data_IF_685315891699
#
_entry.id   IF_685315891699
#
_cell.length_a   1.000
_cell.length_b   1.000
_cell.length_c   1.000
_cell.angle_alpha   90.00
_cell.angle_beta   90.00
_cell.angle_gamma   90.00
#
_symmetry.space_group_name_H-M   'P 1'
#
loop_
_entity.id
_entity.type
_entity.pdbx_description
1 polymer ?
#
# COMPACT_ATOMS: atom_id res chain seq x y z
N UNK A 1 -29.93 11.92 1.65
CA UNK A 1 -29.33 12.89 1.66
C UNK A 1 -27.80 12.28 1.27
N UNK A 2 -26.67 13.45 0.75
CA UNK A 2 -25.56 13.02 0.72
C UNK A 2 -24.45 13.01 1.90
N UNK A 3 -23.49 11.85 2.38
CA UNK A 3 -23.09 12.20 3.53
C UNK A 3 -22.12 13.79 4.17
N UNK A 4 -21.75 14.45 2.95
CA UNK A 4 -21.74 15.83 3.44
C UNK A 4 -23.11 16.96 4.21
N UNK A 5 -23.84 16.75 3.45
CA UNK A 5 -25.30 17.26 3.99
C UNK A 5 -25.39 16.67 6.05
N UNK A 6 -25.09 14.99 6.10
CA UNK A 6 -25.37 14.41 6.95
C UNK A 6 -24.37 15.07 8.32
N UNK A 7 -23.09 15.23 7.56
CA UNK A 7 -22.10 15.50 8.63
C UNK A 7 -22.22 16.97 9.26
N UNK A 8 -22.33 17.99 8.28
CA UNK A 8 -22.40 19.46 8.09
C UNK A 8 -23.90 19.63 9.32
N UNK A 9 -24.39 18.37 9.81
CA UNK A 9 -25.88 18.87 10.79
C UNK A 9 -25.02 18.37 12.50
N UNK A 10 -23.70 17.65 12.13
CA UNK A 10 -23.36 17.04 13.55
C UNK A 10 -22.61 18.17 14.63
N UNK A 11 -23.29 18.51 15.65
CA UNK A 11 -22.84 19.31 16.46
C UNK A 11 -21.18 18.71 16.72
N UNK A 12 -20.46 20.03 17.38
CA UNK A 12 -19.07 19.63 17.20
C UNK A 12 -18.36 18.80 18.60
N UNK A 13 -19.21 18.27 19.42
CA UNK A 13 -19.26 17.32 20.45
C UNK A 13 -18.95 15.90 19.73
N UNK A 14 -20.02 15.73 19.11
CA UNK A 14 -20.10 14.15 17.83
C UNK A 14 -18.89 14.33 16.87
N UNK A 15 -18.50 14.89 16.52
CA UNK A 15 -17.24 15.20 15.42
C UNK A 15 -15.95 15.17 16.13
N UNK A 16 -16.17 15.42 17.79
CA UNK A 16 -14.55 14.91 18.61
C UNK A 16 -14.60 13.53 18.82
N UNK A 17 -16.19 13.15 19.51
CA UNK A 17 -16.37 11.85 19.88
C UNK A 17 -16.16 11.00 18.88
N UNK A 18 -16.97 11.05 17.22
CA UNK A 18 -16.00 10.19 16.16
C UNK A 18 -14.70 10.45 16.04
N UNK A 19 -14.04 11.08 16.12
CA UNK A 19 -12.45 11.27 15.59
C UNK A 19 -11.86 10.22 16.70
N UNK A 20 -12.40 10.24 17.99
CA UNK A 20 -11.88 9.05 19.15
C UNK A 20 -12.39 8.52 19.30
N UNK A 21 -12.62 7.76 18.40
CA UNK A 21 -13.82 6.52 18.50
C UNK A 21 -13.05 5.74 16.88
N UNK A 22 -12.44 6.76 16.06
CA UNK A 22 -11.74 6.38 14.96
C UNK A 22 -10.71 6.46 15.03
N UNK A 23 -9.88 6.85 16.13
CA UNK A 23 -8.40 6.54 16.42
C UNK A 23 -8.56 5.64 17.35
N UNK A 24 -8.94 5.39 18.20
CA UNK A 24 -9.20 4.23 19.28
C UNK A 24 -9.21 2.64 18.57
N UNK A 25 -10.09 2.86 17.16
CA UNK A 25 -10.28 1.84 16.31
C UNK A 25 -9.31 1.27 15.21
N UNK A 26 -8.42 2.70 14.75
CA UNK A 26 -6.54 2.20 14.03
C UNK A 26 -6.41 1.97 15.39
N UNK A 27 -6.31 2.13 16.36
CA UNK A 27 -5.32 1.47 17.18
C UNK A 27 -5.23 0.42 17.70
N UNK A 28 -6.69 -0.56 18.23
CA UNK A 28 -6.78 -1.15 18.53
C UNK A 28 -6.42 -2.67 17.05
N UNK A 29 -7.43 -1.84 15.93
CA UNK A 29 -7.19 -2.84 14.68
C UNK A 29 -5.33 -3.24 14.68
N UNK A 30 -4.40 -1.86 14.85
CA UNK A 30 -3.38 -2.10 14.50
C UNK A 30 -2.60 -3.17 15.69
N UNK A 31 -3.19 -3.26 16.80
CA UNK A 31 -2.82 -4.52 18.21
C UNK A 31 -3.26 -5.82 17.23
N UNK A 32 -4.84 -5.68 16.66
CA UNK A 32 -5.19 -7.06 16.17
C UNK A 32 -4.23 -7.68 14.90
N UNK A 33 -4.17 -5.97 14.14
CA UNK A 33 -3.16 -7.39 12.84
C UNK A 33 -1.99 -7.84 13.35
N UNK A 34 -1.03 -7.18 13.89
CA UNK A 34 0.21 -7.43 14.48
C UNK A 34 0.11 -8.88 15.26
N UNK A 35 -1.18 -9.10 15.83
CA UNK A 35 -1.27 -10.46 16.18
C UNK A 35 -1.63 -11.28 15.12
N UNK A 36 -2.72 -11.27 14.70
CA UNK A 36 -2.80 -11.61 13.45
C UNK A 36 -1.92 -12.11 12.21
N UNK A 37 -1.22 -11.45 11.82
CA UNK A 37 0.17 -11.41 11.10
C UNK A 37 1.11 -12.47 11.41
N UNK A 38 1.39 -12.38 13.06
CA UNK A 38 2.15 -13.32 13.54
C UNK A 38 1.35 -14.82 13.23
N UNK A 39 0.29 -14.90 13.53
CA UNK A 39 -0.46 -16.26 13.75
C UNK A 39 -0.34 -16.86 12.45
N UNK A 40 -1.09 -15.91 11.76
CA UNK A 40 -1.30 -16.61 10.19
C UNK A 40 0.22 -17.29 9.26
N UNK A 41 1.57 -16.18 9.48
CA UNK A 41 2.54 -16.89 9.04
C UNK A 41 3.62 -17.94 10.19
N UNK A 42 2.92 -17.91 11.47
CA UNK A 42 3.23 -19.30 11.43
C UNK A 42 2.65 -20.43 11.34
N UNK A 43 1.38 -19.88 10.97
CA UNK A 43 0.83 -21.71 10.54
C UNK A 43 1.02 -21.86 9.02
N UNK A 44 1.62 -20.84 8.56
CA UNK A 44 2.01 -21.19 6.92
C UNK A 44 3.65 -21.50 7.12
N UNK A 45 4.43 -21.24 8.11
CA UNK A 45 5.15 -21.95 8.65
C UNK A 45 5.40 -23.02 9.76
N UNK A 46 4.32 -23.65 9.53
CA UNK A 46 4.59 -24.92 10.25
C UNK A 46 4.69 -24.68 11.46
N UNK A 47 4.72 -23.85 12.48
CA UNK A 47 4.65 -23.19 13.72
C UNK A 47 3.89 -22.83 15.00
N UNK A 48 4.09 -22.84 16.11
CA UNK A 48 2.90 -22.09 16.88
C UNK A 48 3.21 -20.66 16.92
N UNK A 49 2.16 -20.12 16.77
CA UNK A 49 2.32 -18.62 17.05
C UNK A 49 2.12 -18.08 18.64
N UNK A 50 1.68 -17.04 18.39
CA UNK A 50 1.89 -16.01 19.81
C UNK A 50 0.50 -17.10 20.64
N UNK A 51 1.17 -18.04 22.06
CA UNK A 51 -0.12 -18.74 22.91
C UNK A 51 -0.01 -18.08 24.25
N UNK A 52 0.52 -17.94 25.04
CA UNK A 52 0.74 -17.43 26.39
C UNK A 52 0.69 -16.64 26.58
N UNK A 53 0.62 -14.90 26.36
CA UNK A 53 0.01 -14.27 26.96
C UNK A 53 -1.74 -13.45 26.68
N UNK A 54 -2.54 -13.98 27.32
CA UNK A 54 -3.79 -14.61 27.02
C UNK A 54 -4.85 -15.33 26.22
N UNK A 55 -5.88 -15.06 26.50
CA UNK A 55 -6.21 -16.65 25.48
C UNK A 55 -5.80 -16.50 23.94
N UNK A 56 -5.33 -17.67 22.95
CA UNK A 56 -4.82 -17.53 22.29
C UNK A 56 -3.50 -16.24 22.00
N UNK A 57 -2.67 -16.01 22.87
CA UNK A 57 -1.89 -14.64 22.68
C UNK A 57 -2.09 -13.37 21.91
N UNK A 58 -3.34 -13.03 22.49
CA UNK A 58 -4.02 -11.91 22.12
C UNK A 58 -3.39 -10.78 22.96
N UNK A 59 -2.96 -10.58 24.34
CA UNK A 59 -2.63 -9.79 24.39
C UNK A 59 -0.57 -9.36 23.98
N UNK A 60 -0.37 -10.08 23.49
CA UNK A 60 0.72 -10.34 23.10
C UNK A 60 1.23 -9.05 22.57
N UNK A 61 0.37 -8.29 21.61
CA UNK A 61 0.80 -7.19 21.18
C UNK A 61 1.17 -6.08 21.80
N UNK A 62 -0.35 -5.81 22.94
CA UNK A 62 -0.36 -4.94 24.07
C UNK A 62 0.76 -5.22 24.88
N UNK A 63 1.46 -6.55 25.13
CA UNK A 63 2.39 -6.30 26.06
C UNK A 63 3.69 -5.38 25.32
N UNK A 64 4.37 -6.16 24.36
CA UNK A 64 5.08 -5.97 22.89
C UNK A 64 5.26 -4.01 23.35
N UNK A 65 4.19 -3.10 23.27
CA UNK A 65 4.22 -1.84 23.17
C UNK A 65 4.01 -1.58 24.56
N UNK A 66 3.79 -2.18 25.72
CA UNK A 66 3.93 -1.51 26.83
C UNK A 66 5.34 -1.80 27.34
N UNK A 67 6.08 -2.72 26.73
CA UNK A 67 7.26 -3.20 27.26
C UNK A 67 8.67 -1.91 26.06
N UNK A 68 7.81 -1.76 25.08
CA UNK A 68 8.57 -0.60 23.98
C UNK A 68 8.66 0.45 24.94
N UNK A 69 7.55 0.70 25.30
CA UNK A 69 7.24 2.28 26.50
C UNK A 69 7.84 2.18 27.69
N UNK A 70 8.17 1.34 28.01
CA UNK A 70 9.16 1.37 29.59
C UNK A 70 10.48 0.90 29.13
N UNK A 71 10.68 0.92 28.16
CA UNK A 71 12.08 0.67 27.77
C UNK A 71 13.09 1.91 27.65
N UNK A 72 14.22 1.75 27.75
CA UNK A 72 14.99 3.07 27.65
C UNK A 72 15.44 3.89 26.53
N UNK A 73 15.35 5.28 26.33
CA UNK A 73 14.88 5.82 25.11
C UNK A 73 16.73 6.58 24.77
N UNK A 74 17.21 5.64 23.91
CA UNK A 74 18.28 6.31 23.08
C UNK A 74 18.03 7.23 22.24
N UNK A 75 19.32 8.61 22.53
CA UNK A 75 19.70 9.39 21.27
C UNK A 75 20.87 9.43 21.13
N UNK A 76 21.21 9.38 19.67
CA UNK A 76 22.65 9.44 19.59
C UNK A 76 23.33 10.49 19.36
N UNK A 77 25.08 10.83 19.83
CA UNK A 77 25.40 11.79 20.07
C UNK A 77 25.12 12.83 19.38
N UNK A 78 25.51 12.24 17.62
CA UNK A 78 25.52 12.68 16.39
C UNK A 78 23.81 13.48 15.85
N UNK A 79 22.98 12.60 16.87
CA UNK A 79 21.47 13.22 16.16
C UNK A 79 21.43 14.97 16.40
N UNK A 80 20.52 15.06 15.22
CA UNK A 80 19.66 16.51 15.59
C UNK A 80 18.53 16.06 16.63
N UNK A 81 18.50 16.48 17.71
CA UNK A 81 17.49 15.92 18.70
C UNK A 81 16.11 16.53 17.89
N UNK A 82 15.68 17.35 17.84
CA UNK A 82 14.64 17.82 17.38
C UNK A 82 13.84 17.47 16.66
N UNK A 83 14.75 17.23 15.14
CA UNK A 83 14.09 16.72 14.16
C UNK A 83 14.13 14.55 14.33
N UNK A 84 14.78 14.79 15.02
CA UNK A 84 15.24 13.23 15.57
C UNK A 84 13.26 12.93 16.17
N UNK A 85 13.15 14.07 16.94
CA UNK A 85 11.84 13.70 17.72
C UNK A 85 10.63 13.32 16.69
N UNK A 86 11.24 14.68 16.18
CA UNK A 86 9.59 15.44 15.41
C UNK A 86 9.29 14.58 14.03
N UNK A 87 10.13 13.44 13.70
CA UNK A 87 10.61 12.32 12.20
C UNK A 87 9.25 11.32 12.45
N UNK A 88 9.07 10.71 14.01
CA UNK A 88 8.46 9.55 14.37
C UNK A 88 6.84 10.26 14.06
N UNK A 89 6.67 11.72 14.69
CA UNK A 89 5.73 12.11 15.23
C UNK A 89 4.44 12.51 13.96
N UNK A 90 5.59 13.24 12.80
CA UNK A 90 5.15 13.21 11.95
C UNK A 90 4.33 12.12 10.90
N UNK A 91 5.33 11.10 10.49
CA UNK A 91 4.58 9.68 10.16
C UNK A 91 3.54 9.08 10.76
N UNK A 92 3.35 9.16 11.94
CA UNK A 92 2.37 8.85 12.51
C UNK A 92 1.31 9.29 12.39
N UNK A 93 1.27 10.96 12.66
CA UNK A 93 0.06 11.80 12.81
C UNK A 93 -0.42 11.79 11.11
N UNK A 94 0.26 11.46 10.43
CA UNK A 94 -0.13 11.67 8.40
C UNK A 94 -1.02 10.10 8.37
N UNK A 95 -0.61 9.00 9.20
CA UNK A 95 -1.41 7.98 8.69
C UNK A 95 -2.90 8.04 9.53
N UNK A 96 -2.85 8.94 10.46
CA UNK A 96 -4.30 8.72 11.05
C UNK A 96 -5.16 10.11 10.50
N UNK A 97 -4.61 11.11 10.31
CA UNK A 97 -5.22 11.96 9.47
C UNK A 97 -5.86 11.44 8.16
N UNK A 98 -5.20 10.08 7.38
CA UNK A 98 -5.54 9.67 5.99
C UNK A 98 -7.42 9.32 6.53
N UNK A 99 -7.24 8.98 7.94
CA UNK A 99 -9.25 8.55 8.01
C UNK A 99 -10.04 9.01 8.07
N UNK A 100 -9.07 10.40 8.40
CA UNK A 100 -10.60 11.85 8.36
C UNK A 100 -11.58 11.99 7.39
N UNK A 101 -11.55 11.27 5.70
CA UNK A 101 -12.25 11.33 4.58
C UNK A 101 -12.77 10.11 4.53
N UNK A 102 -12.51 8.85 5.21
CA UNK A 102 -12.68 7.46 4.69
C UNK A 102 -13.97 7.69 4.97
N UNK A 103 -15.11 6.96 4.34
CA UNK A 103 -16.46 6.50 4.74
C UNK A 103 -16.93 5.40 5.51
N UNK A 104 -16.37 4.91 6.94
CA UNK A 104 -16.48 3.67 7.85
C UNK A 104 -18.24 3.13 7.37
N UNK A 105 -19.47 4.49 6.94
CA UNK A 105 -20.64 3.63 7.07
C UNK A 105 -21.23 4.85 6.70
N UNK A 106 -22.76 4.32 5.81
CA UNK A 106 -23.29 4.84 5.74
C UNK A 106 -24.27 5.49 6.46
N UNK A 107 -25.70 6.28 6.17
CA UNK A 107 -26.68 6.95 7.22
C UNK A 107 -26.70 5.78 8.54
N UNK A 108 -26.27 6.32 9.78
CA UNK A 108 -26.48 5.67 10.92
C UNK A 108 -27.29 6.63 12.12
N UNK A 109 -27.41 5.96 12.98
CA UNK A 109 -28.27 6.98 14.07
C UNK A 109 -27.49 6.41 15.04
N UNK A 110 -26.74 7.83 15.58
CA UNK A 110 -25.50 8.14 16.71
C UNK A 110 -26.13 9.21 17.43
N UNK A 111 -26.47 8.75 18.92
CA UNK A 111 -27.07 9.37 20.16
C UNK A 111 -28.27 10.08 19.33
N UNK A 112 -29.46 9.37 18.41
CA UNK A 112 -30.60 10.08 18.12
C UNK A 112 -30.47 11.14 17.20
N UNK A 113 -28.96 11.25 16.95
CA UNK A 113 -28.52 12.10 15.01
C UNK A 113 -28.22 11.20 14.13
N UNK A 114 -28.39 11.64 13.00
CA UNK A 114 -28.53 11.08 11.44
C UNK A 114 -27.23 11.63 11.00
N UNK A 115 -26.21 10.39 11.11
CA UNK A 115 -25.47 11.20 10.52
C UNK A 115 -24.35 9.68 9.71
N UNK A 116 -23.41 10.25 9.56
CA UNK A 116 -22.09 8.97 8.96
C UNK A 116 -20.92 8.80 9.63
N UNK A 117 -20.59 7.74 9.75
CA UNK A 117 -18.86 7.62 10.92
C UNK A 117 -18.03 7.96 9.30
N UNK A 118 -17.55 9.60 9.35
CA UNK A 118 -16.59 9.79 8.78
C UNK A 118 -16.50 11.22 9.27
N UNK A 119 -15.16 11.65 9.58
CA UNK A 119 -14.70 13.00 10.17
C UNK A 119 -15.67 14.46 9.17
N UNK A 120 -14.73 14.32 7.87
CA UNK A 120 -15.06 15.20 6.79
C UNK A 120 -15.43 14.45 6.09
N UNK A 121 -16.26 15.06 4.54
CA UNK A 121 -16.08 14.77 3.20
C UNK A 121 -15.77 15.78 2.67
N UNK A 122 -14.64 15.96 2.15
CA UNK A 122 -14.17 16.61 0.90
C UNK A 122 -14.02 16.27 -0.79
N UNK A 123 -14.46 17.38 -1.17
CA UNK A 123 -14.47 17.50 -2.59
C UNK A 123 -13.84 17.00 -3.34
N UNK A 124 -12.43 16.89 -3.02
CA UNK A 124 -11.35 16.50 -3.37
C UNK A 124 -10.51 15.11 -2.23
N UNK A 125 -11.50 14.41 -1.42
CA UNK A 125 -10.92 13.37 -0.18
C UNK A 125 -9.87 12.51 -0.66
N UNK A 126 -10.49 12.39 -2.02
CA UNK A 126 -9.13 11.13 -2.61
C UNK A 126 -7.31 11.90 -2.56
N UNK A 127 -7.35 13.21 -3.09
CA UNK A 127 -6.23 13.78 -3.32
C UNK A 127 -5.56 14.36 -1.92
N UNK A 128 -6.60 14.58 -1.03
CA UNK A 128 -6.14 14.81 0.47
C UNK A 128 -5.43 13.88 1.02
N UNK A 129 -6.09 12.65 0.88
CA UNK A 129 -5.53 11.21 1.47
C UNK A 129 -4.05 11.32 1.11
N UNK A 130 -3.70 11.33 -0.69
CA UNK A 130 -2.15 11.22 -1.12
C UNK A 130 -1.60 12.63 -0.76
N UNK A 131 -2.34 13.79 -0.42
CA UNK A 131 -1.40 15.03 -0.09
C UNK A 131 -0.74 14.76 1.32
N UNK A 132 -1.62 13.90 2.34
CA UNK A 132 -1.08 13.37 3.54
C UNK A 132 -0.47 12.28 3.35
N UNK A 133 -0.56 11.47 2.62
CA UNK A 133 0.69 10.27 2.45
C UNK A 133 2.08 10.73 2.09
N UNK A 134 2.19 11.74 0.86
CA UNK A 134 3.08 12.44 1.05
C UNK A 134 3.86 12.73 2.03
N UNK A 135 3.50 13.76 2.51
CA UNK A 135 3.41 14.68 3.74
C UNK A 135 4.18 13.40 5.03
N UNK A 136 3.79 12.27 4.82
CA UNK A 136 4.29 11.43 5.67
C UNK A 136 5.82 10.08 5.41
N UNK A 137 6.16 10.74 4.28
CA UNK A 137 7.30 10.33 3.21
C UNK A 137 8.40 11.51 4.03
N UNK A 138 8.31 12.19 4.34
CA UNK A 138 9.33 13.45 4.85
C UNK A 138 9.30 13.30 6.39
N UNK A 139 8.59 12.19 7.56
CA UNK A 139 8.99 11.12 8.48
C UNK A 139 9.72 10.23 8.43
N UNK A 140 10.01 9.46 7.25
CA UNK A 140 10.96 8.74 6.87
C UNK A 140 12.15 9.66 6.93
N UNK A 141 12.60 10.20 5.95
CA UNK A 141 13.44 10.97 5.23
C UNK A 141 14.08 11.61 6.58
N UNK A 142 13.20 12.49 6.73
CA UNK A 142 13.88 13.37 8.51
C UNK A 142 14.68 12.43 9.74
N UNK A 143 14.02 10.67 9.57
CA UNK A 143 14.10 10.20 10.50
C UNK A 143 15.48 9.65 10.07
N UNK A 144 16.03 9.14 8.73
CA UNK A 144 17.08 8.71 8.46
C UNK A 144 18.10 9.84 8.10
N UNK A 145 18.02 11.26 8.19
CA UNK A 145 18.67 12.10 8.06
C UNK A 145 19.45 12.62 9.32
N UNK A 146 18.49 12.76 10.52
CA UNK A 146 18.59 13.56 11.62
C UNK A 146 19.25 12.23 12.56
N UNK A 147 19.43 10.97 12.16
CA UNK A 147 20.32 9.86 12.73
C UNK A 147 21.36 10.33 13.12
N UNK A 148 22.46 10.71 11.85
CA UNK A 148 23.63 11.20 11.94
C UNK A 148 24.73 9.91 11.39
N UNK A 149 23.71 8.71 11.09
CA UNK A 149 24.79 8.05 10.66
C UNK A 149 24.17 7.32 9.34
N UNK A 150 25.43 6.80 8.45
CA UNK A 150 25.25 6.67 6.95
C UNK A 150 24.09 5.26 6.57
N UNK A 151 23.82 4.34 7.86
CA UNK A 151 23.24 3.85 7.13
C UNK A 151 21.24 4.07 7.38
N UNK A 152 21.27 4.62 8.21
CA UNK A 152 19.86 5.78 8.60
C UNK A 152 19.77 6.57 7.27
N UNK A 153 20.48 7.14 6.94
CA UNK A 153 20.35 8.03 5.92
C UNK A 153 20.18 7.24 4.91
N UNK A 154 20.62 6.41 4.13
CA UNK A 154 20.60 5.25 3.03
C UNK A 154 19.32 4.46 2.81
N UNK A 155 18.58 4.23 3.97
CA UNK A 155 17.60 3.78 4.65
C UNK A 155 16.62 4.81 4.34
N UNK A 156 16.37 5.99 4.49
CA UNK A 156 15.20 7.01 4.31
C UNK A 156 15.22 7.06 2.89
N UNK A 157 16.25 7.67 2.42
CA UNK A 157 16.85 7.84 1.18
C UNK A 157 16.48 6.17 -0.09
N UNK A 158 16.36 5.28 0.32
CA UNK A 158 15.76 4.43 -0.51
C UNK A 158 14.63 3.75 -0.46
N UNK A 159 13.90 4.09 1.00
CA UNK A 159 12.40 3.98 1.41
C UNK A 159 11.36 5.06 0.86
N UNK A 160 12.21 6.35 0.68
CA UNK A 160 11.35 8.23 0.19
C UNK A 160 11.40 7.13 -1.09
N UNK A 161 12.98 7.59 -2.05
CA UNK A 161 12.29 7.07 -3.19
C UNK A 161 11.58 5.80 -3.94
N UNK A 162 11.05 5.00 -3.28
CA UNK A 162 10.51 3.96 -3.63
C UNK A 162 9.22 4.36 -2.94
N UNK A 163 8.70 4.89 -2.26
CA UNK A 163 7.28 5.28 -1.68
C UNK A 163 6.73 6.40 -2.77
N UNK A 164 7.85 7.73 -3.02
CA UNK A 164 7.36 8.53 -4.31
C UNK A 164 6.97 7.79 -5.75
N UNK A 165 7.63 6.60 -5.87
CA UNK A 165 7.94 6.28 -7.18
C UNK A 165 6.31 5.41 -7.36
N UNK A 166 6.35 4.83 -6.19
CA UNK A 166 4.97 3.77 -6.08
C UNK A 166 3.52 4.67 -6.03
N UNK A 167 3.46 6.19 -5.29
CA UNK A 167 2.54 6.50 -5.11
C UNK A 167 2.41 7.63 -6.29
N UNK A 168 2.93 8.38 -7.35
CA UNK A 168 2.65 8.40 -8.49
C UNK A 168 1.91 7.43 -9.53
N UNK A 169 2.33 6.37 -9.61
CA UNK A 169 1.80 4.97 -10.02
C UNK A 169 -0.13 4.94 -9.50
N UNK A 170 0.23 4.57 -8.25
CA UNK A 170 -1.01 4.47 -7.33
C UNK A 170 -2.06 5.95 -7.61
N UNK A 171 -1.49 7.45 -7.73
CA UNK A 171 -2.40 8.24 -7.99
C UNK A 171 -2.88 8.01 -9.76
N UNK A 172 -1.72 7.55 -10.52
CA UNK A 172 -1.95 7.44 -12.18
C UNK A 172 -3.74 6.40 -12.24
N UNK A 173 -3.41 5.32 -11.52
CA UNK A 173 -4.56 4.46 -11.19
C UNK A 173 -5.85 4.71 -10.94
N UNK A 174 -6.13 6.32 -9.59
CA UNK A 174 -7.04 6.80 -9.22
C UNK A 174 -7.87 7.55 -10.06
N UNK A 175 -6.79 8.36 -11.12
CA UNK A 175 -7.59 9.42 -12.06
C UNK A 175 -8.58 8.73 -13.20
N UNK A 176 -8.57 7.16 -13.02
CA UNK A 176 -9.36 6.55 -14.00
C UNK A 176 -10.98 5.94 -13.23
N UNK A 177 -10.68 6.00 -11.57
CA UNK A 177 -11.61 5.94 -10.83
C UNK A 177 -12.39 7.31 -11.01
N UNK A 178 -11.34 8.38 -10.73
CA UNK A 178 -12.60 9.61 -10.85
C UNK A 178 -12.77 10.08 -12.18
N UNK A 179 -12.41 9.76 -13.68
CA UNK A 179 -13.29 9.71 -14.84
C UNK A 179 -14.19 9.11 -14.98
N UNK A 180 -14.45 8.07 -14.52
CA UNK A 180 -15.40 7.20 -14.37
C UNK A 180 -16.90 7.29 -13.18
N UNK A 181 -16.04 7.97 -12.00
CA UNK A 181 -17.44 8.25 -10.72
C UNK A 181 -17.54 9.83 -11.61
N UNK A 182 -16.57 10.72 -11.50
CA UNK A 182 -17.36 12.02 -11.96
C UNK A 182 -16.78 12.82 -10.69
N UNK A 183 -16.59 12.25 -9.82
CA UNK A 183 -16.03 12.58 -8.55
C UNK A 183 -14.87 12.41 -7.79
N UNK A 184 -14.05 13.27 -7.05
CA UNK A 184 -13.09 12.85 -6.27
C UNK A 184 -13.05 12.45 -4.95
N UNK A 185 -14.60 13.28 -4.22
CA UNK A 185 -15.26 13.00 -2.79
C UNK A 185 -15.18 11.41 -2.75
N UNK A 186 -14.72 10.60 -1.64
CA UNK A 186 -14.92 9.38 -1.39
C UNK A 186 -16.17 9.00 -0.79
N UNK A 187 -16.88 9.27 -0.56
CA UNK A 187 -18.44 9.54 -0.45
C UNK A 187 -19.49 9.42 -1.66
N UNK A 188 -19.25 10.14 -2.27
CA UNK A 188 -19.62 9.85 -3.71
C UNK A 188 -19.42 9.16 -5.20
N UNK A 189 -17.69 8.53 -4.48
CA UNK A 189 -17.42 7.30 -5.68
C UNK A 189 -18.10 6.27 -4.63
N UNK A 190 -18.21 5.93 -3.50
CA UNK A 190 -19.07 4.58 -2.85
C UNK A 190 -20.58 4.93 -3.25
N UNK A 191 -20.90 6.19 -3.57
CA UNK A 191 -22.68 5.85 -4.37
C UNK A 191 -22.72 5.53 -5.30
N UNK A 192 -21.07 5.94 -6.41
CA UNK A 192 -21.42 5.91 -7.73
C UNK A 192 -21.51 4.28 -7.94
N UNK A 193 -21.31 3.44 -7.31
CA UNK A 193 -20.80 1.87 -7.62
C UNK A 193 -22.28 1.20 -7.20
N UNK A 194 -22.89 2.06 -7.22
CA UNK A 194 -24.37 1.04 -6.67
C UNK A 194 -24.72 0.31 -7.49
N UNK A 195 -24.56 -0.33 -8.92
CA UNK A 195 -24.98 -1.28 -9.56
C UNK A 195 -23.74 -1.97 -10.10
N UNK A 196 -22.43 -1.40 -10.31
CA UNK A 196 -21.32 -2.60 -10.07
C UNK A 196 -20.09 -1.97 -9.47
N UNK A 197 -19.31 -3.15 -8.89
CA UNK A 197 -18.11 -2.27 -8.37
C UNK A 197 -17.00 -2.26 -9.17
N UNK A 198 -16.57 -0.92 -8.66
CA UNK A 198 -15.44 -0.25 -9.66
C UNK A 198 -14.31 -1.74 -9.78
N UNK A 199 -14.07 -2.44 -9.10
CA UNK A 199 -12.46 -3.53 -9.08
C UNK A 199 -13.19 -4.46 -10.95
N UNK A 200 -14.54 -4.65 -10.97
CA UNK A 200 -15.19 -5.28 -12.18
C UNK A 200 -14.87 -4.40 -13.95
N UNK A 201 -15.04 -2.82 -13.31
CA UNK A 201 -15.28 -2.17 -14.42
C UNK A 201 -14.05 -2.10 -15.10
N UNK A 202 -13.04 -1.44 -13.86
CA UNK A 202 -11.65 -0.74 -13.70
C UNK A 202 -10.95 -1.86 -13.13
N UNK A 203 -10.50 -2.99 -13.60
CA UNK A 203 -10.07 -4.19 -12.88
C UNK A 203 -8.65 -3.98 -13.13
N UNK A 204 -7.72 -3.26 -14.60
CA UNK A 204 -6.50 -2.78 -14.65
C UNK A 204 -6.15 -1.95 -13.66
N UNK A 205 -6.75 -0.84 -13.05
CA UNK A 205 -6.65 0.14 -12.43
C UNK A 205 -6.41 0.03 -10.66
N UNK A 206 -7.10 -1.41 -10.91
CA UNK A 206 -7.33 -2.25 -9.69
C UNK A 206 -6.01 -3.06 -9.15
N UNK A 207 -5.30 -3.84 -10.27
CA UNK A 207 -4.12 -4.55 -10.43
C UNK A 207 -3.22 -3.28 -9.97
N UNK A 208 -3.08 -1.98 -11.00
CA UNK A 208 -2.06 -1.13 -10.82
C UNK A 208 -2.06 -0.53 -8.84
N UNK A 209 -3.12 -0.55 -8.38
CA UNK A 209 -3.39 -0.05 -7.08
C UNK A 209 -3.08 -0.64 -6.11
N UNK A 210 -3.47 -2.28 -6.79
CA UNK A 210 -3.34 -3.32 -5.29
C UNK A 210 -1.37 -3.88 -5.15
N UNK A 211 -1.11 -3.29 -6.65
CA UNK A 211 0.52 -3.43 -6.34
C UNK A 211 1.52 -2.13 -5.99
N UNK A 212 0.80 -0.94 -6.02
CA UNK A 212 1.26 0.22 -5.65
C UNK A 212 1.40 0.23 -4.38
N UNK A 213 -0.09 -0.03 -3.35
CA UNK A 213 -0.49 -0.25 -2.36
C UNK A 213 0.90 -0.69 -1.23
N UNK A 214 1.64 -2.16 -1.93
CA UNK A 214 2.42 -2.93 -1.41
C UNK A 214 3.76 -2.31 -1.57
N UNK A 215 3.52 -1.54 -2.27
CA UNK A 215 5.12 -0.46 -2.44
C UNK A 215 5.04 0.80 -1.82
N UNK A 216 4.05 1.09 -1.53
CA UNK A 216 3.90 2.36 -0.34
C UNK A 216 4.31 2.51 1.11
N UNK A 217 3.49 0.78 1.35
CA UNK A 217 3.52 0.42 2.73
C UNK A 217 4.61 -0.17 3.21
N UNK A 218 6.06 -0.26 2.11
CA UNK A 218 7.26 -0.76 2.49
C UNK A 218 7.36 -2.44 2.96
N UNK A 219 6.29 -2.87 2.63
CA UNK A 219 6.25 -4.78 2.89
C UNK A 219 6.14 -5.23 1.90
N UNK A 220 6.99 -6.32 1.98
CA UNK A 220 7.24 -7.72 1.40
C UNK A 220 6.20 -7.73 0.24
N UNK A 221 6.44 -8.33 -0.66
CA UNK A 221 7.88 -8.33 -1.42
C UNK A 221 8.41 -7.40 -1.16
N UNK A 222 8.75 -5.97 -0.99
CA UNK A 222 8.93 -4.88 -1.52
C UNK A 222 9.89 -4.14 -0.59
N UNK A 223 9.84 -4.76 0.35
CA UNK A 223 10.19 -3.98 2.15
C UNK A 223 11.65 -4.04 1.74
N UNK A 224 12.07 -2.56 1.35
CA UNK A 224 13.99 -2.14 0.71
C UNK A 224 14.30 -1.52 1.88
N UNK A 225 13.12 -1.22 2.93
CA UNK A 225 13.35 -0.20 3.85
C UNK A 225 14.38 -0.32 4.88
N UNK A 226 14.09 -2.04 5.33
CA UNK A 226 14.02 -2.76 6.22
C UNK A 226 15.52 -3.66 5.93
N UNK A 227 15.79 -4.07 4.89
CA UNK A 227 16.92 -4.46 4.54
C UNK A 227 18.08 -5.16 5.43
N UNK A 228 17.77 -5.70 6.12
CA UNK A 228 18.36 -6.10 7.11
C UNK A 228 20.00 -6.73 6.87
N UNK A 229 19.33 -8.12 5.51
CA UNK A 229 20.95 -8.22 5.31
C UNK A 229 21.95 -6.60 4.25
N UNK A 230 21.21 -5.82 4.07
CA UNK A 230 22.14 -5.11 3.55
C UNK A 230 22.12 -3.59 4.22
N UNK A 231 21.63 -2.72 4.72
CA UNK A 231 20.90 -1.68 5.22
C UNK A 231 20.43 -1.89 7.43
N UNK A 232 21.01 -2.99 7.59
CA UNK A 232 21.17 -3.16 9.45
C UNK A 232 19.15 -3.19 9.55
N UNK A 233 18.78 -1.85 9.85
CA UNK A 233 17.45 -1.78 10.01
C UNK A 233 16.83 -0.31 9.25
N UNK A 234 17.56 -0.38 8.08
CA UNK A 234 17.31 0.94 7.54
C UNK A 234 16.73 2.26 8.38
N UNK A 235 16.09 3.02 7.84
CA UNK A 235 16.25 4.57 8.79
C UNK A 235 15.39 4.38 10.36
N UNK A 236 15.09 3.21 10.71
CA UNK A 236 15.19 3.39 12.10
C UNK A 236 16.03 2.54 13.02
N UNK A 237 17.10 2.50 12.62
CA UNK A 237 18.11 1.48 12.88
C UNK A 237 18.86 2.04 14.14
N UNK A 238 18.55 3.73 14.36
CA UNK A 238 19.05 4.60 15.45
C UNK A 238 17.52 4.56 16.56
N UNK A 239 16.82 4.15 16.09
CA UNK A 239 15.61 4.70 17.19
C UNK A 239 15.27 3.20 18.07
N UNK A 240 14.65 4.05 19.28
CA UNK A 240 14.73 2.89 20.14
C UNK A 240 12.80 3.26 21.01
N UNK A 241 13.02 2.36 22.00
CA UNK A 241 11.53 3.10 22.70
C UNK A 241 10.41 3.70 22.00
N UNK A 242 9.14 4.28 22.75
CA UNK A 242 8.23 4.75 22.11
C UNK A 242 8.59 5.07 20.84
N UNK A 243 9.71 6.02 20.33
CA UNK A 243 10.16 6.60 18.66
C UNK A 243 9.96 5.40 17.80
N UNK A 244 10.81 4.47 18.27
CA UNK A 244 10.33 2.64 17.01
C UNK A 244 9.20 2.42 17.53
N UNK A 245 7.91 2.49 18.37
CA UNK A 245 6.78 1.65 18.57
C UNK A 245 6.03 2.82 17.70
N UNK A 246 6.51 4.27 17.48
CA UNK A 246 5.91 5.33 16.80
C UNK A 246 5.60 4.82 15.32
N UNK A 247 6.70 4.48 14.95
CA UNK A 247 7.38 4.05 13.81
C UNK A 247 6.48 2.83 13.04
N UNK A 248 6.71 1.94 14.22
CA UNK A 248 5.69 0.74 13.79
C UNK A 248 4.01 0.57 13.69
N UNK A 249 3.92 1.42 14.57
CA UNK A 249 2.32 1.99 14.38
C UNK A 249 2.00 2.57 13.77
N UNK A 250 2.39 3.67 13.16
CA UNK A 250 2.29 4.40 11.56
C UNK A 250 2.12 3.34 10.30
N UNK A 251 3.40 2.67 10.24
CA UNK A 251 3.53 1.55 9.07
C UNK A 251 2.03 0.24 8.86
N UNK A 252 1.60 -0.24 10.45
CA UNK A 252 0.23 -0.88 10.19
C UNK A 252 -1.00 0.05 10.21
N UNK A 253 -1.26 1.28 10.78
CA UNK A 253 -2.25 1.93 10.32
C UNK A 253 -1.85 2.17 8.81
N UNK A 254 -1.13 2.64 8.23
CA UNK A 254 -1.06 2.87 7.08
C UNK A 254 -1.16 2.51 5.97
N UNK A 255 -0.94 0.40 6.21
CA UNK A 255 -1.40 -0.86 5.87
C UNK A 255 -3.06 -0.52 5.64
N UNK A 256 -3.24 0.04 6.95
CA UNK A 256 -4.64 -0.06 7.18
C UNK A 256 -5.98 1.08 6.08
N UNK A 257 -4.94 2.16 6.42
CA UNK A 257 -5.49 3.35 5.07
C UNK A 257 -5.44 3.04 3.92
N UNK A 258 -4.17 2.34 3.20
CA UNK A 258 -4.39 2.33 1.86
C UNK A 258 -5.71 1.31 1.63
N UNK A 259 -5.38 -0.34 2.41
CA UNK A 259 -6.92 -1.29 2.18
C UNK A 259 -8.05 -0.55 2.36
N UNK A 260 -8.15 0.35 3.53
CA UNK A 260 -9.72 1.15 3.24
C UNK A 260 -9.76 2.18 2.21
N UNK A 261 -8.84 2.88 1.97
CA UNK A 261 -8.93 3.69 0.38
C UNK A 261 -9.02 2.75 -0.79
N UNK A 262 -8.85 1.47 -0.77
CA UNK A 262 -8.68 0.10 -2.19
C UNK A 262 -10.23 0.03 -2.03
N UNK A 263 -10.96 -0.90 -0.24
CA UNK A 263 -12.46 -0.73 0.00
C UNK A 263 -13.05 0.42 -0.50
N UNK A 264 -12.89 1.43 -0.20
CA UNK A 264 -13.44 2.83 -0.64
C UNK A 264 -13.62 2.90 -2.37
N UNK A 265 -12.64 2.76 -3.24
CA UNK A 265 -12.38 3.19 -4.23
C UNK A 265 -12.56 1.82 -5.63
N UNK A 266 -12.44 0.85 -5.24
CA UNK A 266 -13.15 -0.59 -5.89
C UNK A 266 -13.94 -1.29 -5.64
N UNK A 267 -14.29 -1.64 -4.06
CA UNK A 267 -14.92 -2.54 -3.48
C UNK A 267 -16.55 -2.09 -3.03
N UNK A 268 -16.89 -0.65 -3.42
CA UNK A 268 -18.29 -0.31 -3.01
C UNK A 268 -17.52 -0.30 -1.37
N UNK A 269 -17.49 0.34 -1.34
CA UNK A 269 -16.75 0.70 0.24
C UNK A 269 -17.32 0.17 1.58
N UNK A 270 -18.36 0.61 2.44
CA UNK A 270 -19.25 0.39 3.81
C UNK A 270 -20.63 -0.61 2.83
N UNK A 271 -20.79 -0.49 1.19
CA UNK A 271 -21.53 -1.52 1.00
C UNK A 271 -21.71 -2.64 1.37
N UNK A 272 -22.56 -3.42 0.87
CA UNK A 272 -23.03 -4.83 1.36
C UNK A 272 -22.46 -5.35 -0.31
N UNK A 273 -22.05 -6.86 -0.07
CA UNK A 273 -22.09 -7.64 -1.65
C UNK A 273 -22.81 -7.31 -1.96
N UNK A 274 -22.79 -7.38 -3.55
CA UNK A 274 -23.88 -7.87 -4.30
C UNK A 274 -24.76 -8.75 -4.13
N UNK A 275 -26.06 -8.63 -4.06
CA UNK A 275 -27.13 -9.65 -3.66
C UNK A 275 -27.04 -10.01 -2.05
N UNK A 276 -26.11 -9.01 -1.35
CA UNK A 276 -26.85 -9.14 0.19
C UNK A 276 -27.46 -8.10 0.86
N UNK A 277 -27.45 -6.67 -0.12
CA UNK A 277 -28.09 -5.07 0.11
C UNK A 277 -29.27 -5.44 1.32
N UNK A 278 -29.90 -5.99 1.02
CA UNK A 278 -30.79 -6.37 2.52
C UNK A 278 -30.48 -6.02 3.39
N UNK A 279 -28.97 -6.60 3.77
CA UNK A 279 -28.38 -6.09 5.19
C UNK A 279 -27.73 -5.24 5.81
N UNK A 280 -27.91 -4.08 4.70
CA UNK A 280 -27.57 -2.77 5.01
C UNK A 280 -28.10 -2.01 6.24
N UNK A 281 -29.14 -2.40 6.03
CA UNK A 281 -31.01 -1.72 7.07
C UNK A 281 -30.52 -2.44 8.41
N UNK A 282 -29.26 -3.37 8.66
CA UNK A 282 -29.55 -4.20 9.98
C UNK A 282 -28.84 -3.54 11.10
N UNK A 283 -29.39 -3.82 12.09
CA UNK A 283 -28.84 -2.45 13.61
C UNK A 283 -28.93 -1.38 12.89
N UNK A 284 -29.50 -0.43 12.38
CA UNK A 284 -29.97 0.60 11.98
C UNK A 284 -29.13 1.40 11.10
N UNK A 285 -28.12 0.86 10.06
CA UNK A 285 -27.43 0.91 9.31
C UNK A 285 -26.22 0.53 10.10
N UNK A 286 -25.87 0.11 10.72
CA UNK A 286 -24.44 -0.55 11.85
C UNK A 286 -23.53 -1.47 11.32
N UNK A 287 -24.46 -2.38 10.76
CA UNK A 287 -23.73 -3.32 10.19
C UNK A 287 -23.16 -3.09 8.37
N UNK A 288 -23.28 -1.83 7.96
CA UNK A 288 -22.33 -0.97 6.66
C UNK A 288 -21.47 -1.14 7.54
N UNK A 289 -20.54 -0.89 8.61
CA UNK A 289 -19.61 -1.10 9.42
C UNK A 289 -18.62 -2.65 9.06
N UNK A 290 -19.75 -3.30 9.26
CA UNK A 290 -18.99 -4.83 9.40
C UNK A 290 -18.67 -5.29 8.20
N UNK A 291 -19.17 -5.07 6.91
CA UNK A 291 -18.76 -5.09 5.49
C UNK A 291 -17.45 -4.27 5.20
N UNK A 292 -17.66 -3.11 5.73
CA UNK A 292 -16.42 -2.28 5.16
C UNK A 292 -15.15 -3.15 6.20
N UNK A 293 -15.49 -3.56 7.17
CA UNK A 293 -13.98 -3.83 7.95
C UNK A 293 -13.83 -5.49 7.29
N UNK A 294 -14.55 -5.92 7.31
CA UNK A 294 -14.57 -7.41 6.59
C UNK A 294 -13.86 -7.29 5.10
N UNK A 295 -14.14 -6.70 4.25
CA UNK A 295 -13.35 -6.06 3.04
C UNK A 295 -11.64 -5.91 3.47
N UNK A 296 -11.56 -4.34 4.26
CA UNK A 296 -10.65 -4.36 4.72
C UNK A 296 -9.51 -5.74 5.59
N UNK A 297 -10.18 -6.07 6.33
CA UNK A 297 -9.18 -7.72 6.94
C UNK A 297 -8.71 -8.45 5.36
N UNK A 298 -9.59 -8.50 4.87
CA UNK A 298 -9.69 -9.14 3.35
C UNK A 298 -7.88 -8.75 2.23
N UNK A 299 -8.42 -7.22 2.67
CA UNK A 299 -6.50 -6.91 2.24
C UNK A 299 -5.59 -6.99 2.74
N UNK A 300 -5.79 -6.90 4.11
CA UNK A 300 -4.64 -7.06 5.18
C UNK A 300 -4.38 -9.02 5.08
N UNK A 301 -5.14 -9.37 4.77
CA UNK A 301 -4.83 -11.09 4.90
C UNK A 301 -3.96 -11.21 3.56
N UNK A 302 -4.19 -10.53 2.27
CA UNK A 302 -3.54 -10.59 1.06
C UNK A 302 -2.03 -10.24 1.44
N UNK A 303 -2.06 -8.62 2.44
CA UNK A 303 -0.67 -8.52 2.83
C UNK A 303 0.20 -9.53 3.36
N UNK A 304 -0.28 -10.06 4.39
CA UNK A 304 0.30 -11.50 5.09
C UNK A 304 0.30 -12.29 4.16
N UNK A 305 -0.26 -12.57 3.31
CA UNK A 305 0.22 -13.74 2.43
C UNK A 305 1.03 -13.04 1.71
N UNK A 306 1.06 -12.22 0.88
CA UNK A 306 2.31 -11.86 0.16
C UNK A 306 3.38 -12.14 0.84
N UNK A 307 3.65 -11.61 2.59
CA UNK A 307 4.64 -11.63 2.97
C UNK A 307 5.28 -13.03 3.06
N UNK A 308 4.27 -14.04 3.42
CA UNK A 308 4.69 -15.44 3.80
C UNK A 308 5.05 -15.99 2.25
N UNK A 309 4.50 -15.87 0.63
CA UNK A 309 4.98 -16.55 0.20
C UNK A 309 5.67 -16.59 -1.08
N UNK A 310 6.03 -14.76 -1.31
CA UNK A 310 6.36 -14.20 -2.47
C UNK A 310 8.05 -14.10 -1.55
N UNK A 311 9.71 -13.79 -2.51
CA UNK A 311 10.76 -13.43 -2.37
C UNK A 311 10.49 -12.19 -2.50
N UNK A 312 11.38 -11.77 -1.38
CA UNK A 312 12.36 -10.19 -1.47
C UNK A 312 12.81 -9.89 -2.83
N UNK A 313 11.90 -8.94 -3.49
CA UNK A 313 13.04 -8.12 -4.84
C UNK A 313 14.01 -7.25 -4.53
N UNK A 314 14.96 -7.18 -5.38
CA UNK A 314 15.98 -6.13 -5.13
C UNK A 314 15.15 -4.90 -5.96
N UNK A 315 15.98 -4.18 -5.58
CA UNK A 315 16.02 -2.52 -5.13
C UNK A 315 15.76 -2.15 -6.91
N UNK A 316 16.90 -2.53 -7.54
CA UNK A 316 16.68 -2.11 -9.29
C UNK A 316 16.04 -2.98 -9.65
N UNK A 317 15.06 -4.12 -9.65
CA UNK A 317 13.98 -4.50 -10.41
C UNK A 317 12.99 -4.05 -10.09
N UNK A 318 12.64 -3.57 -8.64
CA UNK A 318 11.52 -3.13 -8.33
C UNK A 318 11.52 -1.55 -8.83
N UNK A 319 12.58 -0.81 -8.72
CA UNK A 319 12.29 0.12 -9.24
C UNK A 319 12.41 0.57 -10.95
N UNK A 320 12.50 -0.31 -11.83
CA UNK A 320 12.53 -0.38 -13.34
C UNK A 320 11.24 -0.53 -13.26
N UNK A 321 10.70 -2.10 -12.74
CA UNK A 321 9.12 -2.22 -12.55
C UNK A 321 8.24 -0.93 -12.37
N UNK A 322 8.73 -0.35 -11.50
CA UNK A 322 7.37 1.08 -10.95
C UNK A 322 7.50 1.89 -12.89
N UNK A 323 9.07 2.76 -12.57
CA UNK A 323 8.95 3.59 -14.41
C UNK A 323 8.90 3.26 -15.10
N UNK A 324 9.10 1.85 -15.36
CA UNK A 324 9.37 1.12 -16.82
C UNK A 324 7.62 0.77 -17.45
N UNK A 325 7.14 -0.01 -16.40
CA UNK A 325 6.35 -0.86 -16.63
C UNK A 325 4.83 0.03 -16.33
N UNK A 326 5.00 0.03 -14.85
CA UNK A 326 3.73 0.36 -14.04
C UNK A 326 2.70 1.86 -14.70
N UNK A 327 3.96 3.12 -14.56
CA UNK A 327 3.66 4.68 -14.79
C UNK A 327 3.31 4.23 -16.08
N UNK A 328 3.99 4.16 -17.40
CA UNK A 328 3.42 4.14 -18.46
C UNK A 328 2.36 3.39 -19.09
N UNK A 329 2.20 2.16 -18.46
CA UNK A 329 0.81 1.23 -18.24
C UNK A 329 -0.56 2.17 -17.90
N UNK A 330 -0.26 2.48 -16.68
CA UNK A 330 -1.37 3.44 -16.18
C UNK A 330 -1.45 4.74 -17.27
N UNK A 331 -0.81 5.15 -17.82
CA UNK A 331 -0.85 6.08 -18.69
C UNK A 331 -1.90 5.85 -19.90
N UNK A 332 -1.67 4.97 -20.27
CA UNK A 332 -1.93 3.92 -21.40
C UNK A 332 -3.34 3.65 -21.27
N UNK A 333 -3.64 3.47 -19.99
CA UNK A 333 -4.95 2.50 -19.23
C UNK A 333 -6.38 4.01 -18.97
N UNK A 334 -5.33 5.10 -18.48
CA UNK A 334 -6.24 6.58 -18.54
C UNK A 334 -6.62 6.84 -19.99
N UNK A 335 -5.81 6.83 -21.13
CA UNK A 335 -6.33 7.18 -22.13
C UNK A 335 -7.28 5.73 -22.39
N UNK A 336 -7.13 4.91 -22.14
CA UNK A 336 -8.25 3.83 -22.97
C UNK A 336 -9.88 4.33 -22.15
N UNK A 337 -9.75 4.24 -20.74
CA UNK A 337 -10.71 4.93 -20.14
C UNK A 337 -11.19 6.07 -20.56
N UNK A 338 -10.80 7.19 -20.92
CA UNK A 338 -11.45 8.42 -20.72
C UNK A 338 -12.00 8.23 -22.42
N UNK A 339 -11.55 7.54 -23.65
CA UNK A 339 -11.98 7.21 -24.52
C UNK A 339 -12.92 6.64 -24.68
N UNK A 340 -13.34 5.15 -24.07
CA UNK A 340 -14.65 4.82 -23.54
C UNK A 340 -15.99 5.05 -23.01
N UNK A 341 -14.83 6.38 -22.06
CA UNK A 341 -16.28 7.60 -21.17
C UNK A 341 -16.70 7.96 -21.82
N UNK A 342 -16.03 8.64 -23.00
CA UNK A 342 -16.49 9.58 -23.88
C UNK A 342 -17.27 9.40 -25.05
N UNK A 343 -16.79 7.82 -25.39
CA UNK A 343 -18.02 6.99 -26.32
C UNK A 343 -19.31 6.50 -25.37
N UNK A 344 -19.30 6.50 -24.59
CA UNK A 344 -20.37 5.93 -23.93
C UNK A 344 -21.53 7.08 -23.76
N UNK A 345 -21.17 8.46 -23.16
CA UNK A 345 -21.58 9.03 -22.99
C UNK A 345 -22.51 10.02 -24.44
N UNK A 346 -21.73 9.45 -25.56
CA UNK A 346 -22.23 10.08 -26.46
C UNK A 346 -23.10 9.06 -27.34
N UNK A 347 -23.54 7.79 -27.14
CA UNK A 347 -23.70 6.98 -27.30
C UNK A 347 -23.93 6.63 -28.37
N UNK A 348 -22.19 6.45 -28.60
CA UNK A 348 -21.84 5.62 -29.86
C UNK A 348 -22.15 4.30 -30.29
N UNK A 349 -22.32 3.92 -31.36
CA UNK A 349 -22.68 2.60 -31.57
C UNK A 349 -21.57 1.42 -31.11
N UNK A 350 -21.78 0.34 -30.22
CA UNK A 350 -21.56 -0.81 -29.91
C UNK A 350 -20.27 -1.01 -30.62
N UNK A 351 -20.36 -1.37 -32.18
CA UNK A 351 -19.63 -1.90 -32.99
C UNK A 351 -18.35 -0.35 -33.26
N UNK A 352 -18.21 0.37 -32.83
CA UNK A 352 -17.10 1.46 -33.06
C UNK A 352 -16.80 1.25 -31.82
N UNK A 353 -17.54 0.92 -30.25
CA UNK A 353 -16.20 0.58 -29.11
C UNK A 353 -15.65 -0.51 -28.94
N UNK A 354 -16.42 -1.47 -30.05
CA UNK A 354 -15.65 -2.95 -30.06
C UNK A 354 -14.22 -3.11 -30.85
N UNK A 355 -14.19 -2.23 -32.05
CA UNK A 355 -13.45 -1.82 -32.85
C UNK A 355 -12.40 -1.10 -32.19
N UNK A 356 -12.35 0.02 -31.48
CA UNK A 356 -10.99 0.87 -31.12
C UNK A 356 -10.44 -0.32 -29.37
N UNK A 357 -11.58 -1.43 -29.12
CA UNK A 357 -10.88 -2.09 -27.99
C UNK A 357 -10.30 -3.19 -28.89
N UNK A 358 -10.57 -3.39 -29.94
CA UNK A 358 -9.46 -4.24 -30.93
C UNK A 358 -8.41 -3.76 -31.20
N UNK A 359 -8.55 -2.94 -31.99
CA UNK A 359 -6.94 -1.91 -32.42
C UNK A 359 -6.21 -1.30 -31.04
N UNK A 360 -6.92 -1.48 -29.28
CA UNK A 360 -5.41 -1.48 -29.32
C UNK A 360 -4.98 -2.58 -28.99
N UNK A 361 -5.56 -4.09 -28.58
CA UNK A 361 -5.48 -5.40 -28.51
C UNK A 361 -4.43 -5.56 -29.91
N UNK A 362 -4.44 -5.27 -30.88
CA UNK A 362 -3.90 -5.63 -31.56
C UNK A 362 -2.61 -4.61 -32.25
N UNK A 363 -2.46 -3.16 -31.51
CA UNK A 363 -1.48 -2.75 -31.10
C UNK A 363 -0.37 -3.25 -30.32
N UNK A 364 -1.13 -3.69 -28.99
CA UNK A 364 -0.21 -4.26 -27.89
C UNK A 364 0.05 -5.48 -28.41
N UNK A 365 -0.52 -6.56 -29.08
CA UNK A 365 0.28 -7.88 -29.33
C UNK A 365 0.97 -7.42 -30.64
N UNK A 366 1.17 -6.20 -31.31
CA UNK A 366 2.63 -5.67 -32.01
C UNK A 366 3.05 -5.31 -31.77
N UNK A 367 3.28 -4.25 -30.72
CA UNK A 367 4.79 -4.02 -29.77
C UNK A 367 5.34 -5.29 -28.87
N UNK A 368 4.42 -6.05 -28.58
CA UNK A 368 4.92 -7.30 -27.64
C UNK A 368 5.66 -7.99 -28.46
N UNK A 369 5.45 -8.35 -29.78
CA UNK A 369 6.29 -8.95 -30.96
C UNK A 369 7.44 -8.37 -31.40
N UNK A 370 7.34 -6.94 -31.76
CA UNK A 370 8.42 -6.46 -31.91
C UNK A 370 9.68 -6.45 -30.63
N UNK A 371 9.01 -6.13 -29.02
CA UNK A 371 10.24 -6.22 -27.96
C UNK A 371 10.95 -7.28 -28.03
N UNK A 372 10.28 -8.69 -28.17
CA UNK A 372 10.48 -10.05 -28.52
C UNK A 372 11.21 -10.02 -29.03
N UNK A 373 11.27 -9.77 -30.31
CA UNK A 373 12.08 -9.62 -31.63
C UNK A 373 13.26 -9.08 -31.35
N UNK A 374 13.24 -7.90 -30.67
CA UNK A 374 14.64 -6.79 -30.26
C UNK A 374 15.48 -8.26 -29.09
N UNK A 375 14.62 -8.64 -27.87
CA UNK A 375 15.48 -9.02 -27.10
C UNK A 375 16.25 -10.32 -27.61
N UNK A 376 15.11 -11.33 -28.64
CA UNK A 376 15.85 -12.47 -29.19
C UNK A 376 17.25 -11.96 -30.02
N UNK A 377 17.31 -10.82 -31.26
CA UNK A 377 18.34 -9.59 -31.61
C UNK A 377 19.31 -9.86 -30.33
N UNK A 378 18.90 -9.41 -29.27
CA UNK A 378 20.23 -8.88 -28.34
C UNK A 378 21.06 -10.34 -27.65
N UNK A 379 20.40 -11.13 -27.73
CA UNK A 379 20.71 -12.38 -27.12
C UNK A 379 21.48 -13.28 -27.85
N UNK A 380 21.14 -13.65 -29.24
CA UNK A 380 22.06 -13.64 -30.21
C UNK A 380 22.99 -12.88 -30.45
N UNK A 381 22.94 -11.42 -30.57
CA UNK A 381 24.56 -10.76 -30.76
C UNK A 381 25.50 -11.11 -28.94
N UNK A 382 24.98 -11.32 -27.89
CA UNK A 382 25.78 -11.50 -26.55
C UNK A 382 25.98 -13.20 -26.90
N UNK A 383 25.49 -13.93 -27.62
CA UNK A 383 26.15 -15.10 -27.52
C UNK A 383 27.18 -14.96 -28.76
N UNK A 384 27.12 -14.11 -30.09
CA UNK A 384 28.31 -13.96 -30.67
C UNK A 384 29.59 -13.29 -29.87
N UNK A 385 29.62 -12.74 -28.84
CA UNK A 385 30.29 -11.97 -28.12
C UNK A 385 31.64 -12.86 -27.21
N UNK A 386 30.73 -14.07 -26.59
CA UNK A 386 31.24 -15.30 -25.97
C UNK A 386 32.22 -15.68 -26.04
N UNK A 387 32.37 -15.63 -27.58
CA UNK A 387 33.07 -16.64 -28.46
C UNK A 387 34.97 -15.69 -29.23
N UNK A 388 34.82 -14.67 -28.34
CA UNK A 388 35.91 -14.37 -29.10
C UNK A 388 36.64 -14.36 -27.04
N UNK A 389 37.94 -14.91 -27.21
CA UNK A 389 38.64 -15.33 -26.06
C UNK A 389 38.43 -14.48 -24.67
N UNK A 390 38.50 -14.95 -23.27
CA UNK A 390 39.04 -14.40 -22.22
C UNK A 390 39.64 -13.67 -22.31
N UNK A 391 38.98 -12.19 -22.22
CA UNK A 391 40.18 -10.64 -21.71
C UNK A 391 40.86 -10.94 -20.46
N UNK A 392 40.54 -11.77 -19.44
CA UNK A 392 41.18 -11.96 -18.09
C UNK A 392 42.02 -13.37 -18.34
N UNK A 393 43.53 -13.10 -17.94
CA UNK A 393 44.60 -14.43 -17.76
C UNK A 393 43.65 -15.19 -17.01
N UNK A 394 43.61 -16.35 -17.11
CA UNK A 394 43.11 -17.31 -16.14
C UNK A 394 44.21 -17.42 -15.78
N UNK A 395 44.53 -18.16 -14.77
CA UNK A 395 45.94 -18.44 -14.29
C UNK A 395 46.39 -19.93 -14.25
N UNK A 396 47.17 -20.09 -14.71
CA UNK A 396 47.52 -21.41 -14.78
C UNK A 396 48.41 -22.54 -13.93
N UNK A 397 47.35 -23.35 -13.90
CA UNK A 397 47.39 -23.92 -12.97
C UNK A 397 48.68 -25.05 -12.95
N UNK A 398 49.66 -24.86 -12.32
CA UNK A 398 51.31 -25.54 -12.63
C UNK A 398 50.76 -26.99 -12.42
N UNK A 399 51.41 -27.32 -13.37
CA UNK A 399 51.51 -28.94 -13.69
C UNK A 399 51.87 -29.79 -12.78
N UNK A 400 51.25 -30.20 -11.29
CA UNK A 400 51.71 -31.08 -10.81
C UNK A 400 52.25 -32.31 -11.23
N UNK A 401 53.99 -32.42 -11.49
CA UNK A 401 54.32 -33.63 -11.77
C UNK A 401 54.13 -34.56 -10.65
N UNK A 402 53.18 -35.83 -11.17
CA UNK A 402 52.73 -36.71 -10.68
C UNK A 402 54.33 -37.66 -11.24
N UNK A 403 54.88 -37.41 -9.97
CA UNK A 403 56.44 -38.09 -10.02
C UNK A 403 55.55 -40.12 -9.91
N UNK A 404 56.29 -40.69 -10.76
CA UNK A 404 55.70 -41.74 -10.95
C UNK A 404 56.45 -42.58 -10.08
N UNK A 405 56.30 -42.98 -8.88
CA UNK A 405 56.66 -44.31 -7.88
C UNK A 405 56.64 -45.19 -8.44
N UNK A 406 57.61 -45.84 -9.45
CA UNK A 406 58.45 -46.95 -9.70
C UNK A 406 58.96 -47.56 -8.57
N UNK A 407 58.47 -48.74 -8.05
CA UNK A 407 59.25 -48.97 -6.84
C UNK A 407 59.09 -50.24 -6.20
#
# INVERSE_FOLDING_TARGET
MSNAELISQDPGWIIALKGLIIFAACVFLTIMSVWGERRIVARMQQRSGPNRVGKFGLLQALVDGVKLALKEDLIPKAADRIVFVLAPIISTTTCFMAFAVIPLTGEVNFFGYKTAMQLTDLSVGVLYVLAIASVGVYGIVLAGWSSGSTYPLLGGLRSSAQVISYEVAMGLSLVAVFIYSGSMSTSEIVAAQDRWWFVVVLFPSFIIYAISMVGETNRAPFDLAEAEGELVGGFHTEYSSLKFALFFLSEYVNILAVSALATTLFLGGYRALPGLGFTEQWLGGWFTLVWFFVKVLAFFFVFVWLRGTLPRLRYDQFMKFGWKVLIPFSLVWILVVSTLRVMSQQEAPPALIATFIFSIALIYVAISTLLDRKKVAQEKAARNITTSEPDFPVPVIPNTRVEQING
#
